data_IF_557035570766
#
_entry.id   IF_557035570766
#
_cell.length_a   1.000
_cell.length_b   1.000
_cell.length_c   1.000
_cell.angle_alpha   90.00
_cell.angle_beta   90.00
_cell.angle_gamma   90.00
#
_symmetry.space_group_name_H-M   'P 1'
#
loop_
_entity.id
_entity.type
_entity.pdbx_description
1 polymer ?
#
# COMPACT_ATOMS: atom_id res chain seq x y z
N UNK A 1 -41.16 19.71 9.71
CA UNK A 1 -39.80 20.43 9.73
C UNK A 1 -38.15 19.33 9.33
N UNK A 2 -37.98 19.29 8.13
CA UNK A 2 -37.69 18.70 7.26
C UNK A 2 -36.06 18.60 7.32
N UNK A 3 -34.59 18.05 7.62
CA UNK A 3 -33.52 18.71 7.80
C UNK A 3 -33.09 17.88 6.26
N UNK A 4 -32.45 18.54 5.37
CA UNK A 4 -31.73 17.70 3.90
C UNK A 4 -30.32 17.02 4.76
N UNK A 5 -30.10 15.76 4.80
CA UNK A 5 -28.85 14.96 5.04
C UNK A 5 -28.08 15.67 3.68
N UNK A 6 -27.01 16.64 3.96
CA UNK A 6 -25.98 17.11 2.54
C UNK A 6 -25.18 15.85 2.45
N UNK A 7 -25.36 15.42 0.88
CA UNK A 7 -24.50 14.32 0.46
C UNK A 7 -23.67 14.65 0.74
N UNK A 8 -22.29 14.38 0.83
CA UNK A 8 -20.73 14.35 0.86
C UNK A 8 -20.39 14.93 -0.84
N UNK A 9 -19.75 15.47 -1.36
CA UNK A 9 -19.17 15.75 -2.23
C UNK A 9 -18.44 14.48 -2.81
N UNK A 10 -19.35 13.91 -3.88
CA UNK A 10 -18.02 13.29 -4.28
C UNK A 10 -17.22 13.92 -4.93
N UNK A 11 -15.79 13.83 -4.90
CA UNK A 11 -15.15 14.52 -5.45
C UNK A 11 -14.48 13.03 -6.77
N UNK A 12 -14.66 13.32 -7.35
CA UNK A 12 -14.00 13.00 -8.74
C UNK A 12 -12.16 12.81 -8.08
N UNK A 13 -11.70 11.47 -7.47
CA UNK A 13 -10.45 11.16 -7.85
C UNK A 13 -10.02 10.77 -8.58
N UNK A 14 -9.17 11.43 -9.52
CA UNK A 14 -8.23 10.88 -10.76
C UNK A 14 -7.69 9.24 -9.88
N UNK A 15 -7.54 9.15 -11.40
CA UNK A 15 -6.72 7.47 -10.87
C UNK A 15 -5.29 7.53 -11.03
N UNK A 16 -4.52 6.72 -10.00
CA UNK A 16 -3.29 6.87 -9.98
C UNK A 16 -3.07 6.68 -11.24
N UNK A 17 -1.98 7.61 -11.61
CA UNK A 17 -1.33 7.60 -13.89
C UNK A 17 0.26 7.08 -13.46
N UNK A 18 0.54 6.35 -14.04
CA UNK A 18 1.99 5.54 -14.33
C UNK A 18 3.15 6.83 -14.62
N UNK A 19 4.14 6.82 -14.46
CA UNK A 19 5.03 8.09 -14.92
C UNK A 19 5.84 7.19 -15.86
N UNK A 20 5.87 8.12 -17.17
CA UNK A 20 7.38 6.72 -18.27
C UNK A 20 8.99 7.21 -17.46
N UNK A 21 8.85 8.29 -16.60
CA UNK A 21 10.04 8.37 -16.26
C UNK A 21 9.77 9.38 -14.78
N UNK A 22 10.91 8.48 -13.90
CA UNK A 22 11.16 9.99 -12.14
C UNK A 22 11.68 10.92 -12.23
N UNK A 23 11.11 12.20 -12.39
CA UNK A 23 11.98 13.45 -12.29
C UNK A 23 12.24 13.75 -11.07
N UNK A 24 13.99 13.93 -10.80
CA UNK A 24 13.80 14.36 -9.18
C UNK A 24 13.51 15.42 -8.93
N UNK A 25 13.11 16.07 -7.96
CA UNK A 25 12.13 17.35 -7.85
C UNK A 25 13.21 17.87 -6.41
N UNK A 26 13.04 19.33 -6.72
CA UNK A 26 14.09 19.76 -4.94
C UNK A 26 12.78 20.08 -3.87
N UNK A 27 13.96 19.79 -2.94
CA UNK A 27 13.22 19.60 -1.49
C UNK A 27 12.88 20.99 -1.00
N UNK A 28 11.60 21.31 -0.56
CA UNK A 28 11.15 22.38 0.37
C UNK A 28 9.79 22.23 1.18
N UNK A 29 10.33 22.11 2.29
CA UNK A 29 9.39 21.28 2.89
C UNK A 29 8.33 22.40 4.05
N UNK A 30 7.53 21.83 4.58
CA UNK A 30 6.74 22.91 4.98
C UNK A 30 5.67 22.33 5.46
N UNK A 31 5.60 22.87 6.87
CA UNK A 31 4.59 22.53 7.70
C UNK A 31 3.14 23.00 7.09
N UNK A 32 2.66 23.19 6.75
CA UNK A 32 1.62 23.37 5.88
C UNK A 32 0.84 22.15 5.03
N UNK A 33 1.56 20.80 5.56
CA UNK A 33 1.36 20.00 4.52
C UNK A 33 2.19 18.25 5.40
N UNK A 34 1.57 17.57 5.23
CA UNK A 34 2.24 16.84 6.02
C UNK A 34 1.29 15.36 5.76
N UNK A 35 2.37 14.39 6.21
CA UNK A 35 2.07 12.71 5.90
C UNK A 35 1.47 12.55 7.58
N UNK A 36 0.36 11.65 7.91
CA UNK A 36 -0.41 11.63 8.80
C UNK A 36 -0.57 9.74 9.30
N UNK A 37 -0.96 9.61 8.78
CA UNK A 37 -0.44 7.65 8.78
C UNK A 37 -0.22 7.16 7.49
N UNK A 38 0.13 6.02 7.07
CA UNK A 38 0.64 4.96 6.51
C UNK A 38 0.00 4.08 6.17
N UNK A 39 -0.97 3.32 5.32
CA UNK A 39 -1.92 2.02 5.73
C UNK A 39 -1.00 0.89 4.58
N UNK A 40 -0.32 -0.02 4.84
CA UNK A 40 0.90 -0.58 3.94
C UNK A 40 -0.56 -2.26 4.25
N UNK A 41 -0.49 -2.77 2.77
CA UNK A 41 -1.03 -4.41 2.72
C UNK A 41 -0.50 -4.98 1.59
N UNK A 42 -0.28 -5.78 1.70
CA UNK A 42 0.28 -7.15 0.68
C UNK A 42 -0.41 -7.97 0.53
N UNK A 43 -1.75 -7.82 -0.82
CA UNK A 43 -1.94 -8.94 -0.64
C UNK A 43 -2.12 -10.65 -1.76
N UNK A 44 -1.59 -11.22 -1.04
CA UNK A 44 -0.72 -12.86 -1.47
C UNK A 44 -1.90 -13.47 -2.37
N UNK A 45 -1.66 -14.32 -3.27
CA UNK A 45 -2.54 -15.47 -3.04
C UNK A 45 -2.38 -16.26 -1.91
N UNK A 46 -1.96 -16.81 -1.25
CA UNK A 46 -1.65 -17.75 0.02
C UNK A 46 -2.40 -16.59 0.72
N UNK A 47 -3.01 -16.89 2.22
CA UNK A 47 -3.28 -15.96 3.08
C UNK A 47 -2.13 -16.06 4.03
N UNK A 48 -1.82 -15.12 4.65
CA UNK A 48 -0.58 -14.92 5.56
C UNK A 48 -1.16 -16.41 7.02
N UNK A 49 0.24 -17.00 7.23
CA UNK A 49 -0.33 -18.44 7.96
C UNK A 49 -0.72 -19.87 7.44
N UNK A 50 -0.38 -19.71 5.91
CA UNK A 50 -0.93 -20.99 4.89
C UNK A 50 0.16 -20.85 3.76
N UNK A 51 1.28 -20.20 4.53
CA UNK A 51 2.52 -20.78 3.91
C UNK A 51 2.77 -22.28 3.96
N UNK A 52 2.60 -22.88 2.87
CA UNK A 52 3.22 -24.15 2.96
C UNK A 52 4.98 -23.93 2.53
N UNK A 53 5.55 -24.41 3.98
CA UNK A 53 6.81 -24.60 3.61
C UNK A 53 7.60 -24.91 1.90
N UNK A 54 7.90 -24.12 1.44
CA UNK A 54 8.79 -24.35 0.29
C UNK A 54 9.97 -25.41 0.60
N UNK A 55 10.05 -25.80 -0.20
CA UNK A 55 10.69 -27.38 0.43
C UNK A 55 12.05 -27.26 -0.23
N UNK A 56 12.87 -26.46 0.48
CA UNK A 56 14.07 -26.59 0.35
C UNK A 56 14.16 -27.90 0.46
N UNK A 57 14.99 -29.06 -0.03
CA UNK A 57 15.43 -30.43 0.25
C UNK A 57 17.04 -29.81 -0.05
N UNK A 58 17.50 -29.68 1.02
CA UNK A 58 18.92 -29.82 1.46
C UNK A 58 19.13 -30.16 2.96
N UNK A 59 19.39 -31.44 2.89
CA UNK A 59 20.43 -32.49 3.54
C UNK A 59 19.96 -32.89 5.35
N UNK A 60 19.43 -33.95 5.30
CA UNK A 60 19.94 -35.03 6.25
C UNK A 60 18.97 -35.11 8.16
N UNK A 61 18.74 -35.93 8.28
CA UNK A 61 18.62 -36.45 9.97
C UNK A 61 17.25 -37.27 10.16
N UNK A 62 17.11 -38.66 9.80
CA UNK A 62 16.38 -39.79 10.94
C UNK A 62 16.31 -39.23 11.99
N UNK A 63 15.00 -38.78 12.38
CA UNK A 63 14.73 -39.63 14.28
C UNK A 63 13.09 -39.41 13.96
N UNK A 64 12.92 -40.76 14.38
CA UNK A 64 10.97 -41.13 14.92
C UNK A 64 10.23 -40.34 16.05
N UNK A 65 9.50 -39.49 16.34
CA UNK A 65 8.84 -39.55 17.59
C UNK A 65 8.36 -38.31 18.10
N UNK A 66 6.86 -38.19 18.33
CA UNK A 66 7.09 -37.46 19.56
C UNK A 66 5.56 -35.80 19.15
N UNK A 67 4.84 -36.44 18.76
CA UNK A 67 3.43 -35.03 19.00
C UNK A 67 3.46 -34.79 20.41
N UNK A 68 3.27 -33.22 19.89
CA UNK A 68 3.49 -32.52 21.32
C UNK A 68 2.41 -31.45 20.60
N UNK A 69 1.56 -31.30 21.45
CA UNK A 69 0.65 -30.00 21.45
C UNK A 69 1.15 -28.85 22.08
N UNK A 70 1.18 -27.83 21.20
CA UNK A 70 1.68 -26.65 22.47
C UNK A 70 0.18 -25.80 22.03
N UNK A 71 -0.76 -25.89 23.16
CA UNK A 71 -1.80 -24.65 23.70
C UNK A 71 -1.17 -23.75 24.02
N UNK A 72 -0.75 -22.62 23.30
CA UNK A 72 0.22 -21.41 23.89
C UNK A 72 -1.33 -20.48 23.93
N UNK A 73 -1.36 -19.35 24.86
CA UNK A 73 -2.75 -18.98 25.10
C UNK A 73 -2.21 -17.37 23.88
N UNK A 74 -2.68 -17.43 22.97
CA UNK A 74 -2.94 -16.76 21.68
C UNK A 74 -3.42 -15.00 22.79
N UNK A 75 -2.15 -14.46 22.86
CA UNK A 75 -2.80 -12.86 23.33
C UNK A 75 -3.88 -12.17 22.68
N UNK A 76 -5.02 -11.65 23.09
CA UNK A 76 -6.20 -11.14 22.66
C UNK A 76 -5.70 -10.06 21.35
N UNK A 77 -4.54 -9.58 21.12
CA UNK A 77 -4.02 -8.56 20.71
C UNK A 77 -3.82 -9.23 18.92
N UNK A 78 -3.06 -10.54 19.16
CA UNK A 78 -3.20 -11.88 17.76
C UNK A 78 -4.26 -11.68 17.10
N UNK A 79 -5.39 -12.14 17.86
CA UNK A 79 -6.26 -12.10 17.47
C UNK A 79 -7.45 -10.99 16.57
N UNK A 80 -7.29 -9.54 16.90
CA UNK A 80 -7.40 -8.15 16.55
C UNK A 80 -6.92 -8.24 15.29
N UNK A 81 -5.22 -8.21 15.47
CA UNK A 81 -4.71 -8.26 14.29
C UNK A 81 -5.24 -9.14 13.06
N UNK A 82 -5.14 -10.41 13.31
CA UNK A 82 -5.51 -11.11 12.32
C UNK A 82 -6.62 -11.23 11.64
N UNK A 83 -7.82 -11.00 12.81
CA UNK A 83 -8.96 -10.66 12.14
C UNK A 83 -9.01 -9.13 11.19
N UNK A 84 -8.18 -8.01 11.31
CA UNK A 84 -7.93 -6.83 10.85
C UNK A 84 -7.51 -7.63 9.27
N UNK A 85 -6.30 -8.08 9.43
CA UNK A 85 -5.90 -8.88 8.23
C UNK A 85 -6.52 -9.58 7.62
N UNK A 86 -7.71 -10.58 7.61
CA UNK A 86 -8.82 -11.09 6.82
C UNK A 86 -9.83 -9.92 6.48
N UNK A 87 -10.04 -9.26 7.61
CA UNK A 87 -10.86 -8.30 6.75
C UNK A 87 -10.84 -7.74 5.55
N UNK A 88 -9.42 -7.10 5.73
CA UNK A 88 -8.64 -6.12 4.29
C UNK A 88 -8.42 -7.48 3.01
N UNK A 89 -8.27 -8.56 3.58
CA UNK A 89 -7.89 -9.52 2.25
C UNK A 89 -9.41 -9.79 1.68
N UNK A 90 -10.43 -9.87 2.28
CA UNK A 90 -12.29 -10.40 2.08
C UNK A 90 -12.71 -8.95 1.09
N UNK A 91 -12.17 -7.69 1.60
CA UNK A 91 -12.62 -5.98 1.30
C UNK A 91 -11.52 -6.30 -0.39
N UNK A 92 -10.42 -6.69 -0.17
CA UNK A 92 -9.58 -6.34 -1.21
C UNK A 92 -10.20 -7.53 -2.53
N UNK A 93 -10.64 -8.26 -2.59
CA UNK A 93 -11.16 -9.62 -3.38
C UNK A 93 -12.98 -9.52 -3.44
N UNK A 94 -13.40 -8.82 -2.95
CA UNK A 94 -14.56 -8.28 -3.04
C UNK A 94 -14.89 -8.24 -4.47
N UNK A 95 -15.90 -9.09 -5.55
CA UNK A 95 -16.08 -9.06 -6.48
C UNK A 95 -15.43 -9.58 -7.63
N UNK A 96 -14.55 -10.27 -6.61
CA UNK A 96 -13.23 -11.13 -7.98
C UNK A 96 -13.63 -12.54 -7.82
N UNK A 97 -14.33 -13.02 -8.75
CA UNK A 97 -15.21 -13.96 -8.41
C UNK A 97 -14.26 -15.26 -8.60
N UNK A 98 -13.57 -15.24 -10.06
CA UNK A 98 -12.42 -16.01 -10.91
C UNK A 98 -11.29 -16.07 -10.50
N UNK A 99 -10.62 -17.00 -10.52
CA UNK A 99 -8.86 -17.29 -10.46
C UNK A 99 -8.30 -15.72 -11.24
N UNK A 100 -8.70 -15.08 -12.32
CA UNK A 100 -8.12 -14.44 -13.35
C UNK A 100 -8.59 -12.98 -12.35
N UNK A 101 -9.79 -12.80 -12.03
CA UNK A 101 -10.16 -11.60 -11.14
C UNK A 101 -9.51 -11.49 -10.04
N UNK A 102 -8.89 -12.96 -9.04
CA UNK A 102 -8.07 -12.75 -8.22
C UNK A 102 -6.39 -12.25 -8.31
N UNK A 103 -6.08 -12.75 -9.38
CA UNK A 103 -4.74 -12.66 -10.34
C UNK A 103 -4.55 -11.20 -9.89
N UNK A 104 -5.58 -10.23 -10.33
CA UNK A 104 -5.68 -8.55 -10.99
C UNK A 104 -6.22 -7.91 -9.58
N UNK A 105 -5.90 -8.75 -8.13
CA UNK A 105 -6.13 -7.79 -6.84
C UNK A 105 -4.77 -8.13 -6.46
N UNK A 106 -4.02 -9.35 -6.41
CA UNK A 106 -2.69 -9.66 -6.14
C UNK A 106 -1.49 -8.33 -6.42
N UNK A 107 -1.35 -8.25 -5.03
CA UNK A 107 0.09 -7.27 -4.92
C UNK A 107 -0.17 -6.39 -3.44
N UNK A 108 0.68 -5.04 -3.72
CA UNK A 108 0.73 -3.91 -2.76
C UNK A 108 -0.40 -2.68 -3.26
N UNK A 109 -0.67 -2.72 -1.85
CA UNK A 109 -1.26 -1.50 -1.65
C UNK A 109 -1.31 -0.49 -0.97
N UNK A 110 -0.76 0.93 -1.00
CA UNK A 110 -0.08 1.63 -0.15
C UNK A 110 -1.72 2.99 0.47
N UNK A 111 -2.05 2.93 1.32
CA UNK A 111 -2.89 3.96 1.88
C UNK A 111 -1.91 5.24 2.34
N UNK A 112 -2.37 6.19 2.15
CA UNK A 112 -1.46 7.65 2.69
C UNK A 112 -2.11 8.65 2.55
N UNK A 113 -2.40 8.72 3.96
CA UNK A 113 -3.15 9.94 5.18
C UNK A 113 -2.26 11.21 5.10
N UNK A 114 -2.94 11.80 4.56
CA UNK A 114 -2.38 13.49 4.51
C UNK A 114 -3.13 14.48 5.02
N UNK A 115 -2.35 15.34 5.44
CA UNK A 115 -3.24 17.10 5.64
C UNK A 115 -2.68 17.96 4.73
N UNK A 116 -3.60 19.35 4.00
CA UNK A 116 -2.89 20.41 3.56
C UNK A 116 -3.77 21.24 5.06
N UNK A 117 -2.83 22.46 5.57
CA UNK A 117 -3.38 23.37 7.07
C UNK A 117 -3.97 24.20 5.71
N UNK A 118 -3.27 24.72 4.63
CA UNK A 118 -3.94 25.91 3.37
C UNK A 118 -4.81 25.28 2.25
N UNK A 119 -5.01 26.02 1.58
CA UNK A 119 -5.69 25.37 0.32
C UNK A 119 -4.05 25.24 -0.51
N UNK A 120 -4.36 24.78 -1.65
CA UNK A 120 -3.21 24.29 -2.51
C UNK A 120 -3.50 23.29 -3.55
N UNK A 121 -2.92 22.96 -4.92
CA UNK A 121 -2.81 22.40 -5.83
C UNK A 121 -1.38 21.30 -5.73
N UNK A 122 -2.16 20.35 -5.09
CA UNK A 122 -0.88 19.01 -4.93
C UNK A 122 -1.27 18.02 -5.69
N UNK A 123 0.01 17.44 -5.95
CA UNK A 123 0.72 16.23 -6.31
C UNK A 123 1.08 15.46 -5.94
N UNK A 124 0.30 13.90 -5.12
CA UNK A 124 0.77 12.93 -4.58
C UNK A 124 1.66 11.94 -5.06
N UNK A 125 2.89 12.14 -5.15
CA UNK A 125 3.86 10.91 -5.88
C UNK A 125 4.03 9.58 -4.96
N UNK A 126 3.86 8.38 -5.40
CA UNK A 126 4.48 7.28 -5.31
C UNK A 126 5.55 6.89 -5.93
N UNK A 127 6.26 6.80 -5.19
CA UNK A 127 7.92 6.42 -5.74
C UNK A 127 8.25 4.70 -5.28
N UNK A 128 8.28 4.18 -6.32
CA UNK A 128 9.23 2.83 -5.68
C UNK A 128 9.62 1.89 -6.25
N UNK A 129 10.08 0.71 -5.25
CA UNK A 129 10.98 -0.55 -6.31
C UNK A 129 10.48 -2.01 -6.45
N UNK A 130 10.77 -2.88 -7.52
CA UNK A 130 10.32 -3.88 -7.43
C UNK A 130 11.56 -5.06 -7.64
N UNK A 131 11.48 -6.06 -6.58
CA UNK A 131 12.17 -7.46 -6.70
C UNK A 131 12.93 -7.29 -8.30
N UNK A 132 12.18 -7.25 -9.09
CA UNK A 132 12.76 -7.73 -10.37
C UNK A 132 13.80 -6.84 -11.34
N UNK A 133 13.19 -5.25 -11.00
CA UNK A 133 13.50 -4.54 -11.44
C UNK A 133 14.75 -3.69 -10.96
N UNK A 134 16.05 -4.04 -9.99
CA UNK A 134 16.79 -3.60 -9.67
C UNK A 134 16.58 -2.52 -8.42
N UNK A 135 17.33 -1.69 -9.36
CA UNK A 135 17.71 -0.05 -9.11
C UNK A 135 16.61 0.69 -9.70
N UNK A 136 16.03 0.38 -10.80
CA UNK A 136 14.63 1.20 -11.39
C UNK A 136 13.68 1.16 -10.75
N UNK A 137 13.34 2.83 -10.68
CA UNK A 137 12.48 3.57 -10.02
C UNK A 137 11.10 3.77 -10.67
N UNK A 138 10.11 3.55 -10.27
CA UNK A 138 9.08 3.48 -11.01
C UNK A 138 8.41 4.58 -10.01
N UNK A 139 7.18 5.47 -10.87
CA UNK A 139 6.75 6.33 -10.08
C UNK A 139 5.08 6.05 -10.34
N UNK A 140 3.99 6.34 -9.49
CA UNK A 140 2.37 7.09 -9.76
C UNK A 140 2.31 7.73 -9.35
N UNK A 141 1.18 8.70 -10.00
CA UNK A 141 0.95 10.51 -9.36
C UNK A 141 -0.74 10.44 -9.36
N UNK A 142 -1.03 11.24 -8.65
CA UNK A 142 -2.94 11.80 -8.80
C UNK A 142 -2.76 13.05 -8.07
N UNK A 143 -2.95 13.85 -8.61
CA UNK A 143 -3.62 15.33 -8.66
C UNK A 143 -4.53 15.77 -7.80
N UNK A 144 -4.51 16.75 -6.93
CA UNK A 144 -5.97 17.60 -5.98
C UNK A 144 -6.29 18.57 -6.20
N UNK A 145 -6.90 19.73 -6.66
CA UNK A 145 -6.80 21.01 -7.31
C UNK A 145 -7.27 21.70 -5.97
N UNK A 146 -7.15 22.98 -5.24
CA UNK A 146 -7.63 23.15 -4.21
C UNK A 146 -7.50 22.44 -2.92
N UNK A 147 -6.71 21.61 -2.79
CA UNK A 147 -6.78 20.61 -1.66
C UNK A 147 -6.71 21.41 -0.14
N UNK A 148 -7.38 20.90 0.64
CA UNK A 148 -7.47 21.98 1.84
C UNK A 148 -8.33 20.81 2.94
N UNK A 149 -7.49 20.62 4.03
CA UNK A 149 -7.90 19.52 4.91
C UNK A 149 -7.28 18.39 5.18
N UNK A 150 -8.29 16.98 5.29
CA UNK A 150 -7.63 15.95 5.23
C UNK A 150 -7.92 14.83 4.59
N UNK A 151 -6.98 14.48 3.76
CA UNK A 151 -7.02 13.09 2.47
C UNK A 151 -6.39 12.05 2.87
N UNK A 152 -7.54 10.86 2.01
CA UNK A 152 -6.51 9.70 1.61
C UNK A 152 -6.41 9.66 0.26
N UNK A 153 -5.15 9.31 -0.14
CA UNK A 153 -4.63 8.80 -1.30
C UNK A 153 -4.12 7.07 -1.22
N UNK A 154 -5.06 6.43 -2.45
CA UNK A 154 -4.17 4.87 -2.49
C UNK A 154 -3.82 4.84 -3.50
N UNK A 155 -2.76 4.15 -4.04
CA UNK A 155 -1.71 3.60 -4.57
C UNK A 155 -1.82 1.94 -4.50
N UNK A 156 -1.52 1.64 -6.13
CA UNK A 156 -1.66 0.06 -5.92
C UNK A 156 -0.70 -0.63 -7.03
N UNK A 157 0.00 -1.37 -6.41
CA UNK A 157 1.01 -2.16 -7.50
C UNK A 157 0.57 -3.95 -7.45
N UNK A 158 -0.24 -4.14 -8.46
CA UNK A 158 -0.84 -5.39 -8.52
C UNK A 158 -1.51 -6.03 -9.57
N UNK A 159 -1.49 -6.87 -9.83
CA UNK A 159 -2.24 -7.71 -11.20
C UNK A 159 -0.71 -7.69 -11.91
N UNK A 160 -0.88 -7.59 -12.85
CA UNK A 160 0.38 -8.04 -14.03
C UNK A 160 1.82 -7.08 -13.57
N UNK A 161 1.73 -5.95 -13.00
CA UNK A 161 2.74 -5.49 -12.58
C UNK A 161 3.61 -6.29 -11.46
N UNK A 162 2.36 -6.57 -10.69
CA UNK A 162 2.73 -7.31 -9.79
C UNK A 162 3.85 -8.99 -9.64
N UNK A 163 3.11 -9.75 -10.68
CA UNK A 163 3.36 -10.89 -11.28
C UNK A 163 4.75 -10.79 -11.95
N UNK A 164 4.98 -9.59 -12.81
CA UNK A 164 6.02 -9.56 -13.82
C UNK A 164 7.22 -8.90 -13.28
N UNK A 165 7.05 -7.83 -11.91
CA UNK A 165 7.91 -7.38 -11.45
C UNK A 165 8.37 -7.19 -10.45
N UNK A 166 7.76 -8.40 -9.65
CA UNK A 166 7.75 -9.01 -8.29
C UNK A 166 7.12 -8.00 -7.25
N UNK A 167 7.34 -8.06 -5.84
CA UNK A 167 6.68 -6.55 -4.95
C UNK A 167 7.55 -6.05 -4.82
N UNK A 168 7.06 -4.45 -4.34
CA UNK A 168 7.55 -3.49 -3.62
C UNK A 168 8.19 -3.70 -2.78
N UNK A 169 9.98 -3.23 -3.27
CA UNK A 169 10.72 -3.65 -1.87
C UNK A 169 11.42 -2.84 -1.00
N UNK A 170 10.95 -0.99 -1.54
CA UNK A 170 11.11 0.01 -1.09
C UNK A 170 10.10 1.29 -1.71
N UNK A 171 9.49 1.70 -1.03
CA UNK A 171 8.80 3.31 -1.50
C UNK A 171 9.21 4.54 -0.65
N UNK A 172 9.01 5.81 -1.38
CA UNK A 172 8.57 6.47 -0.42
C UNK A 172 7.31 7.73 -1.36
N UNK A 173 6.33 8.33 -0.48
CA UNK A 173 5.40 8.98 -0.86
C UNK A 173 5.50 10.77 -0.67
N UNK A 174 5.58 11.16 -1.98
CA UNK A 174 5.49 12.93 -1.80
C UNK A 174 4.42 13.71 -1.76
N UNK A 175 4.61 14.81 -1.36
CA UNK A 175 3.26 15.67 -1.52
C UNK A 175 4.35 16.71 -2.56
N UNK A 176 3.61 17.11 -3.50
CA UNK A 176 4.17 18.08 -4.37
C UNK A 176 3.52 19.52 -4.71
N UNK A 177 3.96 20.68 -4.64
CA UNK A 177 3.37 22.15 -4.88
C UNK A 177 4.21 22.29 -5.62
N UNK A 178 3.71 22.96 -6.67
CA UNK A 178 4.57 23.56 -7.98
C UNK A 178 6.21 23.29 -8.41
N UNK A 179 6.05 21.97 -8.17
CA UNK A 179 7.10 21.00 -9.08
C UNK A 179 8.29 20.90 -7.66
N UNK A 180 7.82 20.91 -6.32
CA UNK A 180 8.76 21.45 -5.24
C UNK A 180 7.80 20.30 -4.29
N UNK A 181 9.01 19.52 -3.18
CA UNK A 181 8.44 18.51 -2.10
C UNK A 181 8.10 19.10 -1.66
N UNK A 182 6.88 19.17 -0.83
CA UNK A 182 6.77 19.89 0.76
C UNK A 182 6.31 19.62 1.46
N UNK A 183 6.43 17.87 1.05
CA UNK A 183 6.35 16.47 2.83
C UNK A 183 6.57 15.63 1.73
N UNK A 184 7.70 14.26 2.90
CA UNK A 184 7.67 13.23 2.34
C UNK A 184 7.41 11.95 3.45
N UNK A 185 7.27 10.60 3.20
CA UNK A 185 6.68 9.76 3.77
C UNK A 185 7.63 8.40 3.41
N UNK A 186 8.44 7.91 3.76
CA UNK A 186 9.49 6.91 3.05
C UNK A 186 9.24 5.12 4.18
N UNK A 187 9.81 4.50 3.27
CA UNK A 187 9.85 2.81 3.99
C UNK A 187 10.91 2.97 4.68
N UNK A 188 11.52 2.18 5.38
CA UNK A 188 13.00 1.87 5.97
C UNK A 188 14.11 1.45 4.93
N UNK A 189 14.01 0.88 3.78
CA UNK A 189 14.76 0.14 2.57
C UNK A 189 14.71 1.67 1.87
N UNK A 190 14.33 2.42 1.97
CA UNK A 190 14.18 4.15 1.19
C UNK A 190 15.16 4.32 1.40
N UNK A 191 16.44 4.69 0.62
CA UNK A 191 17.67 5.30 0.63
C UNK A 191 18.36 5.14 -0.26
#
# INVERSE_FOLDING_TARGET
LLIPLANGLSRTQEQPRLLDRVVPLPMALSDDFQFRKTKLYLLTETAPGQEKASNDQTVKGAAKGGKLSSTAPSSKSTTVQDASIRFERQYRLFGAVTRLDQRERFGNYFDFFWRSRRAADLTIRLEYRQEKLHAHIQAQEISYSNARGSYKTEFKVVGDDYFDDGRVTAWRCLLIEKERIVAETHSYMWE
#
